data_IF_533838710269
#
_entry.id   IF_533838710269
#
_cell.length_a   1.000
_cell.length_b   1.000
_cell.length_c   1.000
_cell.angle_alpha   90.00
_cell.angle_beta   90.00
_cell.angle_gamma   90.00
#
_symmetry.space_group_name_H-M   'P 1'
#
loop_
_entity.id
_entity.type
_entity.pdbx_description
1 polymer ?
#
# COMPACT_ATOMS: atom_id res chain seq x y z
N UNK A 1 21.49 -41.89 6.55
CA UNK A 1 22.24 -40.89 7.33
C UNK A 1 21.80 -39.36 6.24
N UNK A 2 20.62 -38.50 6.50
CA UNK A 2 20.04 -38.01 6.01
C UNK A 2 19.82 -36.76 7.45
N UNK A 3 19.76 -36.87 8.39
CA UNK A 3 19.11 -36.22 9.15
C UNK A 3 20.03 -35.45 10.34
N UNK A 4 21.58 -35.65 10.31
CA UNK A 4 22.57 -34.93 10.79
C UNK A 4 22.90 -33.31 10.55
N UNK A 5 22.32 -32.97 9.04
CA UNK A 5 22.58 -31.58 8.71
C UNK A 5 21.44 -30.88 8.78
N UNK A 6 20.18 -31.04 9.03
CA UNK A 6 18.84 -30.55 9.31
C UNK A 6 18.99 -29.18 10.19
N UNK A 7 19.46 -29.35 11.88
CA UNK A 7 20.07 -29.11 12.96
C UNK A 7 20.73 -27.51 12.61
N UNK A 8 21.58 -27.62 11.71
CA UNK A 8 22.03 -26.45 11.76
C UNK A 8 21.53 -25.56 9.90
N UNK A 9 20.61 -25.81 9.68
CA UNK A 9 19.99 -24.74 8.62
C UNK A 9 19.57 -23.76 9.38
N UNK A 10 19.04 -24.15 10.49
CA UNK A 10 18.09 -23.13 11.34
C UNK A 10 18.33 -21.95 12.19
N UNK A 11 19.80 -22.17 12.27
CA UNK A 11 20.72 -20.83 13.01
C UNK A 11 21.50 -19.84 11.91
N UNK A 12 20.73 -20.69 10.63
CA UNK A 12 21.37 -19.80 9.24
C UNK A 12 20.22 -18.88 9.18
N UNK A 13 19.16 -19.06 9.43
CA UNK A 13 17.92 -18.36 8.52
C UNK A 13 17.47 -18.98 7.35
N UNK A 14 17.52 -19.66 6.78
CA UNK A 14 17.39 -20.39 5.61
C UNK A 14 16.84 -21.93 5.80
N UNK A 15 15.24 -21.64 5.48
CA UNK A 15 14.26 -22.29 5.60
C UNK A 15 14.32 -22.65 4.64
N UNK A 16 14.69 -23.70 3.63
CA UNK A 16 14.76 -24.33 2.06
C UNK A 16 13.78 -25.36 1.99
N UNK A 17 12.83 -25.61 2.71
CA UNK A 17 11.70 -26.47 2.53
C UNK A 17 10.26 -26.34 3.13
N UNK A 18 9.69 -25.71 2.17
CA UNK A 18 7.96 -25.29 2.23
C UNK A 18 7.69 -24.55 3.35
N UNK A 19 7.08 -23.21 3.03
CA UNK A 19 6.11 -22.16 3.63
C UNK A 19 6.70 -22.18 4.97
N UNK A 20 8.05 -20.64 5.47
CA UNK A 20 8.32 -20.52 6.20
C UNK A 20 9.57 -19.50 6.83
N UNK A 21 9.60 -19.21 5.45
CA UNK A 21 10.40 -17.76 5.12
C UNK A 21 9.48 -16.55 5.39
N UNK A 22 9.82 -15.37 5.39
CA UNK A 22 8.53 -14.02 5.41
C UNK A 22 8.50 -14.44 3.86
N UNK A 23 7.50 -14.20 3.08
CA UNK A 23 7.16 -14.62 1.38
C UNK A 23 7.42 -13.18 1.62
N UNK A 24 8.51 -12.88 0.32
CA UNK A 24 8.66 -11.96 0.08
C UNK A 24 7.66 -10.76 -0.88
N UNK A 25 6.38 -11.30 -0.92
CA UNK A 25 5.53 -11.09 -1.43
C UNK A 25 4.74 -10.16 0.02
N UNK A 26 4.63 -10.88 0.77
CA UNK A 26 4.25 -10.39 2.24
C UNK A 26 5.23 -8.93 2.97
N UNK A 27 6.49 -9.11 2.54
CA UNK A 27 7.47 -7.64 2.61
C UNK A 27 7.32 -6.77 2.27
N UNK A 28 7.12 -7.37 0.98
CA UNK A 28 6.79 -5.62 0.06
C UNK A 28 5.09 -5.14 -0.07
N UNK A 29 4.39 -6.13 0.36
CA UNK A 29 3.10 -5.96 0.79
C UNK A 29 3.63 -4.43 2.17
N UNK A 30 3.94 -4.78 3.12
CA UNK A 30 4.13 -4.25 4.33
C UNK A 30 5.15 -2.71 4.44
N UNK A 31 6.26 -3.06 2.64
CA UNK A 31 6.68 -2.10 2.70
C UNK A 31 6.19 -0.90 1.91
N UNK A 32 5.26 -1.44 0.89
CA UNK A 32 4.27 -0.61 0.52
C UNK A 32 3.21 0.21 1.30
N UNK A 33 2.75 -0.55 2.33
CA UNK A 33 1.92 -0.06 3.52
C UNK A 33 3.33 1.00 4.37
N UNK A 34 4.00 1.00 4.21
CA UNK A 34 5.30 1.94 5.54
C UNK A 34 4.68 3.45 5.24
N UNK A 35 5.35 3.92 6.23
CA UNK A 35 5.29 5.42 6.07
C UNK A 35 6.42 6.21 5.40
N UNK A 36 7.50 5.56 4.71
CA UNK A 36 8.79 5.93 4.71
C UNK A 36 8.46 5.77 2.61
N UNK A 37 7.99 4.49 2.38
CA UNK A 37 7.41 4.14 1.22
C UNK A 37 6.54 4.95 0.65
N UNK A 38 5.51 5.07 1.99
CA UNK A 38 4.40 6.36 1.19
C UNK A 38 4.47 7.44 0.97
N UNK A 39 5.60 8.24 1.69
CA UNK A 39 5.74 10.14 1.82
C UNK A 39 6.77 10.06 0.39
N UNK A 40 7.81 9.23 0.19
CA UNK A 40 8.76 8.83 -0.87
C UNK A 40 8.15 9.07 -2.34
N UNK A 41 6.75 7.95 -1.82
CA UNK A 41 5.97 7.83 -3.35
C UNK A 41 5.20 9.17 -3.64
N UNK A 42 4.48 9.70 -2.76
CA UNK A 42 3.47 10.86 -2.43
C UNK A 42 4.28 11.81 -3.02
N UNK A 43 5.77 12.49 -2.82
CA UNK A 43 6.96 13.34 -2.93
C UNK A 43 6.93 13.10 -4.61
N UNK A 44 7.95 12.00 -4.86
CA UNK A 44 8.34 12.07 -6.46
C UNK A 44 7.16 11.97 -7.16
N UNK A 45 5.67 11.84 -7.10
CA UNK A 45 4.37 11.88 -7.97
C UNK A 45 3.56 13.35 -7.75
N UNK A 46 4.07 13.97 -7.06
CA UNK A 46 3.73 15.15 -7.05
C UNK A 46 2.39 15.52 -6.27
N UNK A 47 1.91 14.37 -5.45
CA UNK A 47 0.46 14.14 -5.01
C UNK A 47 0.20 14.97 -3.95
N UNK A 48 0.82 15.95 -3.61
CA UNK A 48 0.21 16.66 -2.10
C UNK A 48 -0.82 17.38 -2.47
N UNK A 49 -0.96 18.45 -3.49
CA UNK A 49 -1.72 18.95 -4.33
C UNK A 49 -3.20 18.12 -4.25
N UNK A 50 -3.27 16.91 -4.82
CA UNK A 50 -4.13 16.21 -5.20
C UNK A 50 -4.75 15.79 -4.25
N UNK A 51 -4.11 15.16 -2.89
CA UNK A 51 -4.39 14.33 -1.96
C UNK A 51 -4.99 15.42 -0.85
N UNK A 52 -4.50 16.75 -0.92
CA UNK A 52 -5.05 18.16 0.47
C UNK A 52 -6.18 18.93 -0.10
N UNK A 53 -6.04 19.30 -1.07
CA UNK A 53 -6.47 20.42 -1.64
C UNK A 53 -7.96 20.42 -2.85
N UNK A 54 -7.95 18.89 -3.36
CA UNK A 54 -8.79 18.75 -4.32
C UNK A 54 -9.94 18.48 -4.17
N UNK A 55 -11.39 18.73 -4.35
CA UNK A 55 -12.76 18.68 -4.00
C UNK A 55 -13.50 17.55 -4.12
N UNK A 56 -13.14 17.96 -5.60
CA UNK A 56 -13.81 17.06 -7.12
C UNK A 56 -13.46 16.88 -8.47
N UNK A 57 -13.68 15.82 -9.07
CA UNK A 57 -13.03 16.11 -10.51
C UNK A 57 -14.69 16.44 -11.31
N UNK A 58 -14.31 17.22 -12.42
CA UNK A 58 -15.14 17.59 -13.33
C UNK A 58 -15.68 16.67 -13.81
N UNK A 59 -16.56 16.07 -14.43
CA UNK A 59 -17.42 14.93 -15.09
C UNK A 59 -17.36 15.26 -16.62
N UNK A 60 -17.11 15.68 -17.36
CA UNK A 60 -16.60 16.20 -18.84
C UNK A 60 -15.29 16.03 -19.17
N UNK A 61 -14.58 17.07 -18.37
CA UNK A 61 -13.20 17.28 -18.48
C UNK A 61 -12.67 16.23 -17.55
N UNK A 62 -12.77 15.60 -16.68
CA UNK A 62 -11.73 15.17 -16.06
C UNK A 62 -11.06 16.11 -14.80
N UNK A 63 -11.02 17.07 -15.25
CA UNK A 63 -9.97 18.49 -14.59
C UNK A 63 -10.13 18.12 -13.07
N UNK A 64 -9.78 18.04 -11.68
CA UNK A 64 -9.20 18.33 -10.51
C UNK A 64 -9.42 19.46 -10.57
N UNK A 65 -10.83 20.05 -9.57
CA UNK A 65 -11.17 21.08 -9.10
C UNK A 65 -10.57 20.80 -7.54
N UNK A 66 -9.39 22.29 -7.35
CA UNK A 66 -8.46 22.68 -6.37
C UNK A 66 -9.51 23.94 -5.53
N UNK A 67 -9.63 23.75 -4.29
CA UNK A 67 -9.92 24.18 -3.14
C UNK A 67 -8.85 25.45 -3.26
N UNK A 68 -9.25 26.55 -3.33
CA UNK A 68 -8.68 27.87 -3.80
C UNK A 68 -8.00 28.47 -1.97
N UNK A 69 -9.21 28.30 -1.09
CA UNK A 69 -8.90 28.33 0.67
C UNK A 69 -7.59 27.05 0.80
N UNK A 70 -7.34 26.31 0.03
CA UNK A 70 -6.70 25.42 1.05
C UNK A 70 -5.28 25.24 0.12
N UNK A 71 -5.06 25.56 -1.39
CA UNK A 71 -4.16 25.78 -1.87
C UNK A 71 -3.99 26.73 -2.97
N UNK A 72 -3.68 27.79 -3.16
CA UNK A 72 -3.33 29.02 -4.26
C UNK A 72 -2.68 28.19 -5.45
N UNK A 73 -3.44 28.09 -6.72
CA UNK A 73 -2.91 27.35 -8.01
C UNK A 73 -1.74 28.51 -8.38
N UNK A 74 -2.02 29.46 -8.49
CA UNK A 74 -1.47 30.51 -9.28
C UNK A 74 -0.72 31.32 -8.31
N UNK A 75 -0.12 31.07 -7.96
CA UNK A 75 1.14 31.29 -6.41
C UNK A 75 1.63 30.12 -6.16
N UNK A 76 1.10 28.90 -6.22
CA UNK A 76 1.91 27.22 -5.97
C UNK A 76 2.11 26.96 -4.09
N UNK A 77 1.00 28.23 -3.70
CA UNK A 77 1.32 28.30 -1.79
C UNK A 77 0.22 27.55 -1.22
N UNK A 78 0.61 27.14 -0.18
CA UNK A 78 -0.37 26.62 0.98
C UNK A 78 -1.14 27.68 1.63
N UNK A 79 -2.10 27.52 1.18
CA UNK A 79 -3.18 28.87 1.89
C UNK A 79 -4.15 29.04 3.08
N UNK A 80 -4.09 27.13 3.57
CA UNK A 80 -4.98 27.00 4.19
C UNK A 80 -4.28 27.56 5.90
N UNK A 81 -5.82 27.52 6.55
CA UNK A 81 -5.55 27.67 8.11
C UNK A 81 -5.53 26.43 8.71
N UNK A 82 -4.85 26.50 9.87
CA UNK A 82 -4.20 25.99 10.78
C UNK A 82 -3.55 26.14 11.99
N UNK A 83 -3.64 25.82 12.99
CA UNK A 83 -3.46 26.40 14.48
C UNK A 83 -1.86 26.71 14.20
N UNK A 84 -1.60 27.36 15.39
CA UNK A 84 0.06 27.90 15.34
C UNK A 84 1.05 27.01 15.74
N UNK A 85 0.40 25.66 16.09
CA UNK A 85 1.77 24.81 16.05
C UNK A 85 1.68 23.53 14.91
N UNK A 86 0.88 24.33 13.86
CA UNK A 86 1.31 23.61 12.71
C UNK A 86 1.96 24.13 11.86
N UNK A 87 2.53 23.28 10.64
CA UNK A 87 2.92 24.16 9.24
C UNK A 87 1.51 24.11 8.10
N UNK A 88 1.44 25.13 7.78
CA UNK A 88 0.76 26.02 6.80
C UNK A 88 0.79 24.67 5.31
N UNK A 89 2.06 24.23 4.91
CA UNK A 89 2.47 22.99 4.63
C UNK A 89 2.45 21.65 5.22
N UNK A 90 1.57 20.91 4.28
CA UNK A 90 1.06 19.72 4.69
C UNK A 90 2.70 18.85 5.23
N UNK A 91 2.18 18.24 6.35
CA UNK A 91 3.65 17.34 6.68
C UNK A 91 3.47 15.84 6.25
N UNK A 92 4.42 15.04 5.88
CA UNK A 92 4.02 13.61 5.59
C UNK A 92 3.55 12.74 6.70
N UNK A 93 3.50 13.08 8.03
CA UNK A 93 2.37 12.50 8.33
C UNK A 93 0.91 12.47 7.87
N UNK A 94 0.16 14.23 7.80
CA UNK A 94 -0.80 14.36 7.22
C UNK A 94 -1.02 13.64 5.42
N UNK A 95 0.03 13.76 4.86
CA UNK A 95 -0.04 13.54 3.25
C UNK A 95 -0.44 11.81 3.17
N UNK A 96 0.46 10.93 4.18
CA UNK A 96 0.47 9.62 4.16
C UNK A 96 -0.61 8.86 5.11
N UNK A 97 -1.50 9.44 5.65
CA UNK A 97 -3.07 9.84 6.67
C UNK A 97 -3.59 9.73 5.41
N UNK A 98 -3.92 10.84 4.64
CA UNK A 98 -4.86 11.05 3.64
C UNK A 98 -4.65 9.94 2.69
N UNK A 99 -3.49 9.70 2.24
CA UNK A 99 -3.54 8.60 1.36
C UNK A 99 -3.96 7.36 1.41
N UNK A 100 -3.48 7.35 2.98
CA UNK A 100 -3.92 5.46 3.28
C UNK A 100 -5.15 5.20 3.36
N UNK A 101 -6.33 6.84 3.44
CA UNK A 101 -7.42 6.57 2.76
C UNK A 101 -8.11 6.44 1.98
N UNK A 102 -7.41 6.27 1.02
CA UNK A 102 -7.63 6.45 -0.30
C UNK A 102 -7.62 5.05 -1.10
N UNK A 103 -6.04 4.69 -0.94
CA UNK A 103 -5.12 3.73 -1.17
C UNK A 103 -5.13 2.43 -0.38
N UNK A 104 -5.16 1.30 -0.89
CA UNK A 104 -4.97 -0.07 -0.13
C UNK A 104 -4.28 -1.18 -1.02
N UNK A 105 -3.59 -1.55 -0.18
CA UNK A 105 -2.93 -3.10 -1.01
C UNK A 105 -2.78 -4.36 0.02
N UNK A 106 -3.19 -5.23 -0.77
CA UNK A 106 -3.74 -6.61 0.62
C UNK A 106 -3.29 -7.43 -0.24
N UNK A 107 -2.89 -8.74 0.27
CA UNK A 107 -2.60 -9.83 0.09
C UNK A 107 -3.90 -10.91 0.60
N UNK A 108 -4.31 -11.73 -0.76
CA UNK A 108 -4.73 -13.05 -0.28
C UNK A 108 -4.04 -14.48 0.18
N UNK A 109 -3.51 -14.33 1.61
CA UNK A 109 -2.88 -15.51 2.02
C UNK A 109 -2.93 -17.33 1.11
N UNK A 110 -4.19 -17.44 0.69
CA UNK A 110 -4.49 -18.82 -0.01
C UNK A 110 -4.12 -18.52 -1.09
N UNK A 111 -4.75 -17.36 -2.02
CA UNK A 111 -4.23 -17.53 -3.50
C UNK A 111 -2.95 -17.17 -3.67
N UNK A 112 -2.31 -16.23 -2.78
CA UNK A 112 -0.73 -15.40 -3.03
C UNK A 112 -1.54 -14.14 -3.88
N UNK A 113 -2.64 -14.00 -4.23
CA UNK A 113 -2.63 -12.68 -5.10
C UNK A 113 -2.51 -11.42 -4.53
N UNK A 114 -2.33 -10.48 -4.78
CA UNK A 114 -2.32 -8.82 -4.17
C UNK A 114 -3.14 -8.37 -4.97
N UNK A 115 -3.56 -6.93 -4.29
CA UNK A 115 -4.72 -6.43 -4.61
C UNK A 115 -4.37 -4.83 -4.53
N UNK A 116 -4.26 -4.22 -5.49
CA UNK A 116 -3.95 -3.12 -5.25
C UNK A 116 -5.47 -2.14 -5.70
N UNK A 117 -5.83 -1.18 -4.78
CA UNK A 117 -6.79 -0.66 -5.19
C UNK A 117 -7.16 0.81 -4.76
N UNK A 118 -6.62 1.97 -5.65
CA UNK A 118 -7.01 3.31 -5.22
C UNK A 118 -8.50 3.93 -5.97
N UNK A 119 -9.11 4.24 -4.68
CA UNK A 119 -10.42 5.10 -4.56
C UNK A 119 -9.91 6.51 -4.81
N UNK A 120 -10.01 7.78 -5.64
CA UNK A 120 -10.05 8.60 -6.10
C UNK A 120 -11.19 9.68 -6.95
N UNK A 121 -11.24 10.92 -7.05
CA UNK A 121 -12.12 11.78 -7.78
C UNK A 121 -12.35 11.50 -9.29
N UNK A 122 -10.89 11.55 -9.92
CA UNK A 122 -10.87 10.96 -11.34
C UNK A 122 -10.86 9.34 -11.45
N UNK A 123 -10.69 8.47 -11.95
CA UNK A 123 -10.65 7.10 -12.30
C UNK A 123 -9.32 7.52 -13.19
N UNK A 124 -8.60 8.14 -14.10
CA UNK A 124 -8.10 7.99 -15.01
C UNK A 124 -6.74 8.22 -14.45
N UNK A 125 -6.85 9.22 -13.18
CA UNK A 125 -6.09 9.55 -11.52
C UNK A 125 -5.76 8.36 -10.71
N UNK A 126 -7.06 7.49 -10.29
CA UNK A 126 -7.03 6.79 -9.80
C UNK A 126 -5.90 5.31 -10.31
N UNK A 127 -6.53 5.52 -11.59
CA UNK A 127 -5.63 4.15 -12.32
C UNK A 127 -3.96 4.74 -12.48
N UNK A 128 -3.86 5.58 -12.67
CA UNK A 128 -2.08 6.04 -12.56
C UNK A 128 -1.76 5.59 -11.40
N UNK A 129 -2.14 6.26 -10.46
CA UNK A 129 -1.63 6.00 -8.83
C UNK A 129 -1.76 4.41 -8.30
N UNK A 130 -2.32 3.34 -9.11
CA UNK A 130 -2.14 2.10 -8.81
C UNK A 130 -0.83 1.84 -9.99
N UNK A 131 -1.01 1.99 -11.60
CA UNK A 131 0.04 1.87 -11.88
C UNK A 131 1.61 2.56 -11.27
N UNK A 132 2.00 3.68 -10.84
CA UNK A 132 2.68 3.98 -10.15
C UNK A 132 2.81 3.18 -9.29
N UNK A 133 1.98 2.67 -8.12
CA UNK A 133 2.57 2.39 -7.08
C UNK A 133 3.38 0.77 -7.32
N UNK A 134 2.21 0.14 -8.03
CA UNK A 134 3.10 -1.38 -8.42
C UNK A 134 4.50 -0.78 -9.16
N UNK A 135 4.82 -0.17 -9.62
CA UNK A 135 6.16 -0.16 -10.38
C UNK A 135 6.72 0.59 -9.33
N UNK A 136 6.45 1.52 -8.24
CA UNK A 136 7.83 1.95 -7.72
C UNK A 136 8.16 0.93 -6.83
N UNK A 137 6.90 0.08 -6.22
CA UNK A 137 6.84 -1.04 -5.25
C UNK A 137 7.93 -1.78 -5.72
N UNK A 138 7.59 -2.38 -6.89
CA UNK A 138 9.08 -3.19 -7.86
C UNK A 138 10.32 -2.62 -7.70
N UNK A 139 10.58 -1.20 -8.07
CA UNK A 139 11.43 -0.50 -8.13
C UNK A 139 12.35 -0.57 -6.59
N UNK A 140 11.85 -0.58 -5.96
CA UNK A 140 12.00 -0.41 -4.75
C UNK A 140 12.07 -1.69 -4.21
N UNK A 141 11.75 -2.68 -4.20
CA UNK A 141 12.17 -4.28 -4.04
C UNK A 141 13.30 -4.50 -4.60
N UNK A 142 13.44 -4.47 -6.17
CA UNK A 142 14.39 -4.84 -7.01
C UNK A 142 16.37 -4.14 -5.93
N UNK A 143 16.21 -2.78 -6.45
CA UNK A 143 17.22 -1.88 -5.51
C UNK A 143 17.55 -2.21 -4.20
N UNK A 144 16.47 -2.61 -3.37
CA UNK A 144 16.80 -2.74 -1.76
C UNK A 144 17.63 -4.60 -2.06
N UNK A 145 17.17 -5.58 -3.07
CA UNK A 145 18.00 -6.66 -2.78
C UNK A 145 18.91 -6.72 -3.78
N UNK A 146 19.34 -5.86 -5.03
CA UNK A 146 20.56 -5.68 -5.41
C UNK A 146 21.69 -4.83 -4.67
N UNK A 147 20.99 -3.97 -3.72
CA UNK A 147 22.38 -3.77 -2.57
C UNK A 147 22.32 -4.29 -1.67
N UNK A 148 21.54 -5.62 -0.98
CA UNK A 148 21.92 -6.13 -0.35
C UNK A 148 22.85 -7.82 -1.27
N UNK A 149 22.54 -7.91 -2.10
CA UNK A 149 23.27 -9.29 -2.59
C UNK A 149 24.71 -8.42 -3.00
N UNK A 150 24.82 -7.06 -3.17
CA UNK A 150 26.23 -6.79 -3.99
C UNK A 150 26.81 -6.16 -2.20
N UNK A 151 26.22 -6.08 -1.58
CA UNK A 151 27.16 -6.06 -0.10
C UNK A 151 27.36 -7.55 0.51
N UNK A 152 26.17 -8.78 0.50
CA UNK A 152 26.63 -10.09 0.67
C UNK A 152 27.55 -10.52 -0.18
N UNK A 153 27.72 -10.64 -0.77
CA UNK A 153 29.10 -10.79 -2.63
C UNK A 153 30.48 -10.07 -1.89
N UNK A 154 30.43 -8.98 -1.72
CA UNK A 154 31.75 -8.38 -1.32
C UNK A 154 32.33 -8.97 0.29
N UNK A 155 31.22 -8.76 0.91
CA UNK A 155 31.51 -10.19 2.40
C UNK A 155 31.84 -11.08 2.17
N UNK A 156 31.18 -11.86 1.57
CA UNK A 156 31.53 -13.45 0.93
C UNK A 156 33.17 -13.61 0.66
N UNK A 157 33.31 -12.44 -0.66
CA UNK A 157 34.60 -12.64 -1.28
C UNK A 157 35.59 -12.62 -0.62
N UNK A 158 35.50 -11.13 0.60
CA UNK A 158 36.80 -10.89 2.08
C UNK A 158 36.81 -12.15 3.14
N UNK A 159 35.63 -13.04 3.17
CA UNK A 159 35.93 -14.00 4.02
C UNK A 159 36.45 -15.78 3.21
N UNK A 160 36.67 -15.75 1.83
CA UNK A 160 36.86 -16.68 1.15
C UNK A 160 38.45 -16.15 0.90
N UNK A 161 39.18 -15.09 0.89
CA UNK A 161 40.20 -15.04 0.63
C UNK A 161 40.90 -15.67 2.10
N UNK A 162 40.42 -15.23 3.09
CA UNK A 162 40.53 -15.71 4.28
C UNK A 162 41.06 -17.26 4.43
N UNK A 163 39.90 -17.86 4.04
CA UNK A 163 39.85 -19.15 4.08
C UNK A 163 40.42 -19.86 3.28
N UNK A 164 41.75 -20.76 3.98
CA UNK A 164 42.68 -21.51 3.90
C UNK A 164 42.35 -23.32 3.33
N UNK A 165 40.69 -23.61 4.03
CA UNK A 165 40.18 -24.96 4.00
C UNK A 165 39.53 -24.96 2.62
N UNK A 166 39.50 -25.27 1.56
CA UNK A 166 39.04 -25.90 0.24
C UNK A 166 37.55 -26.19 0.73
N UNK A 167 37.13 -26.89 1.81
CA UNK A 167 35.72 -27.51 1.52
C UNK A 167 35.32 -26.18 1.84
N UNK A 168 35.81 -25.33 2.72
CA UNK A 168 34.75 -24.42 3.25
C UNK A 168 34.66 -22.91 2.31
N UNK A 169 35.46 -23.15 1.30
CA UNK A 169 36.13 -22.15 0.39
C UNK A 169 34.83 -22.57 -0.81
N UNK A 170 34.52 -23.85 -0.78
CA UNK A 170 33.10 -24.64 -1.72
C UNK A 170 31.92 -23.90 -0.99
N UNK A 171 31.38 -23.81 -0.51
CA UNK A 171 30.75 -23.19 0.80
C UNK A 171 30.50 -21.59 0.58
N UNK A 172 31.73 -21.30 0.20
CA UNK A 172 31.75 -19.63 0.44
C UNK A 172 31.22 -19.74 -1.43
N UNK A 173 31.75 -20.46 -2.24
CA UNK A 173 31.41 -19.94 -4.02
C UNK A 173 30.14 -20.13 -3.82
N UNK A 174 29.23 -21.42 -3.46
CA UNK A 174 27.79 -21.70 -3.65
C UNK A 174 26.75 -20.17 -2.53
N UNK A 175 27.69 -19.33 -1.75
CA UNK A 175 26.78 -18.60 -1.44
C UNK A 175 26.75 -17.57 -2.39
N UNK A 176 28.13 -17.22 -2.57
CA UNK A 176 28.56 -15.90 -3.47
C UNK A 176 27.40 -16.36 -4.96
N UNK A 177 27.24 -17.69 -5.55
CA UNK A 177 26.63 -17.93 -6.45
C UNK A 177 25.26 -17.47 -6.63
N UNK A 178 24.85 -18.05 -5.15
CA UNK A 178 22.75 -17.60 -4.96
C UNK A 178 22.66 -15.99 -4.78
N UNK A 179 23.72 -15.47 -4.14
CA UNK A 179 23.67 -14.09 -4.24
C UNK A 179 23.69 -13.04 -5.51
N UNK A 180 24.73 -13.90 -6.47
CA UNK A 180 24.78 -13.71 -7.98
C UNK A 180 23.76 -13.89 -8.67
N UNK A 181 23.05 -14.69 -8.60
CA UNK A 181 22.11 -15.14 -8.67
C UNK A 181 20.73 -14.29 -8.85
N UNK A 182 20.46 -13.71 -7.20
CA UNK A 182 19.47 -12.58 -6.77
C UNK A 182 19.69 -11.53 -7.65
N UNK A 183 21.38 -11.28 -7.62
CA UNK A 183 21.24 -9.93 -8.38
C UNK A 183 21.47 -9.89 -10.03
N UNK A 184 21.28 -10.96 -10.47
CA UNK A 184 20.96 -10.82 -12.14
C UNK A 184 19.67 -11.10 -12.39
N UNK A 185 18.74 -11.89 -11.67
CA UNK A 185 17.24 -10.98 -11.49
C UNK A 185 16.78 -9.96 -10.87
N UNK A 186 17.68 -9.29 -10.26
CA UNK A 186 17.34 -7.26 -9.76
C UNK A 186 17.96 -6.78 -11.19
N UNK A 187 18.27 -7.01 -11.78
CA UNK A 187 18.80 -6.44 -13.44
C UNK A 187 18.06 -6.74 -14.33
N UNK A 188 17.10 -7.35 -14.58
CA UNK A 188 16.78 -8.71 -16.07
C UNK A 188 15.11 -7.89 -15.71
N UNK A 189 14.58 -8.13 -14.37
CA UNK A 189 13.15 -8.35 -14.45
C UNK A 189 12.81 -6.58 -13.52
N UNK A 190 11.94 -6.04 -15.06
CA UNK A 190 11.11 -4.88 -14.38
C UNK A 190 10.16 -5.56 -13.36
N UNK A 191 8.74 -6.12 -13.71
CA UNK A 191 8.24 -6.88 -12.43
C UNK A 191 8.60 -7.68 -11.71
N UNK A 192 9.86 -7.03 -10.70
CA UNK A 192 10.87 -7.98 -10.16
C UNK A 192 9.76 -8.91 -8.73
N UNK A 193 9.08 -7.88 -8.32
CA UNK A 193 8.05 -8.79 -6.81
C UNK A 193 6.79 -9.09 -7.29
N UNK A 194 6.16 -8.20 -8.18
CA UNK A 194 4.87 -8.29 -8.58
C UNK A 194 4.86 -8.58 -10.47
N UNK A 195 4.29 -9.62 -10.58
CA UNK A 195 3.38 -9.47 -11.97
C UNK A 195 1.94 -9.19 -12.35
N UNK A 196 2.52 -8.17 -12.82
CA UNK A 196 0.76 -7.68 -13.45
C UNK A 196 0.01 -8.51 -13.94
N UNK A 197 -0.96 -9.11 -13.71
CA UNK A 197 -1.74 -9.80 -13.85
C UNK A 197 -3.03 -9.45 -14.70
N UNK A 198 -3.77 -8.44 -14.27
CA UNK A 198 -4.59 -7.72 -14.33
C UNK A 198 -4.10 -6.48 -14.14
N UNK A 199 -4.14 -5.69 -15.59
CA UNK A 199 -3.50 -4.20 -15.11
C UNK A 199 -5.28 -3.21 -14.62
N UNK A 200 -4.18 -2.29 -14.13
CA UNK A 200 -5.40 -1.00 -14.05
C UNK A 200 -5.96 -0.67 -14.37
N UNK A 201 -7.22 -0.45 -14.65
CA UNK A 201 -9.00 -0.20 -15.50
C UNK A 201 -9.48 0.72 -14.29
N UNK A 202 -9.58 1.81 -15.66
CA UNK A 202 -10.65 3.16 -15.65
C UNK A 202 -12.06 2.48 -15.13
N UNK A 203 -12.40 3.03 -14.02
CA UNK A 203 -13.64 2.37 -13.12
C UNK A 203 -14.96 2.85 -13.79
N UNK A 204 -15.81 2.07 -14.68
CA UNK A 204 -16.96 2.67 -15.21
C UNK A 204 -18.14 2.90 -14.11
N UNK A 205 -17.78 1.96 -12.59
CA UNK A 205 -19.14 2.33 -12.10
C UNK A 205 -18.68 3.43 -10.90
N UNK A 206 -19.40 3.98 -10.00
CA UNK A 206 -18.76 4.80 -9.26
C UNK A 206 -18.68 3.94 -7.66
N UNK A 207 -18.02 3.75 -7.04
CA UNK A 207 -17.85 2.75 -5.71
C UNK A 207 -18.59 3.52 -4.97
N UNK A 208 -18.78 4.71 -4.77
CA UNK A 208 -19.66 5.73 -3.24
C UNK A 208 -20.15 7.14 -3.86
N UNK A 209 -21.70 7.28 -3.51
CA UNK A 209 -21.99 6.59 -2.69
C UNK A 209 -22.81 5.67 -3.02
N UNK A 210 -23.10 4.19 -2.31
CA UNK A 210 -24.44 2.96 -2.98
C UNK A 210 -25.44 3.75 -2.37
N UNK A 211 -26.40 4.26 -3.08
CA UNK A 211 -27.55 5.21 -2.90
C UNK A 211 -28.63 4.34 -2.35
N UNK A 212 -28.64 3.04 -3.24
CA UNK A 212 -29.70 1.47 -2.38
C UNK A 212 -29.78 1.46 -0.94
N UNK A 213 -28.17 1.53 -0.75
CA UNK A 213 -28.23 0.85 0.77
C UNK A 213 -28.34 1.86 1.45
N UNK A 214 -28.16 3.10 1.19
CA UNK A 214 -28.95 4.73 2.16
C UNK A 214 -30.25 4.88 2.66
N UNK A 215 -31.09 4.39 1.05
CA UNK A 215 -32.51 4.36 1.41
C UNK A 215 -32.60 3.63 1.92
N UNK A 216 -32.14 2.10 1.58
CA UNK A 216 -32.61 0.93 2.98
C UNK A 216 -32.60 1.33 4.42
N UNK A 217 -31.27 2.17 4.52
CA UNK A 217 -31.17 2.32 5.94
C UNK A 217 -32.12 3.27 6.57
N UNK A 218 -32.40 4.26 5.94
CA UNK A 218 -33.46 5.60 5.91
C UNK A 218 -34.39 5.36 6.14
N UNK A 219 -34.95 4.57 5.36
CA UNK A 219 -36.62 3.41 5.77
C UNK A 219 -36.60 2.63 6.74
N UNK A 220 -35.65 1.69 7.00
CA UNK A 220 -35.69 1.12 8.16
C UNK A 220 -35.60 1.80 9.44
N UNK A 221 -34.55 3.11 9.42
CA UNK A 221 -34.84 3.87 10.84
C UNK A 221 -36.25 4.69 11.43
N UNK A 222 -36.25 5.33 9.57
CA UNK A 222 -37.54 6.10 9.78
C UNK A 222 -39.06 5.43 10.29
N UNK A 223 -39.27 4.16 9.75
CA UNK A 223 -39.93 2.95 10.50
C UNK A 223 -39.86 2.69 11.40
N UNK A 224 -38.52 2.60 12.11
CA UNK A 224 -38.11 2.41 13.66
C UNK A 224 -39.04 3.38 14.69
N UNK A 225 -38.40 4.56 14.12
CA UNK A 225 -38.97 6.02 14.81
C UNK A 225 -40.15 6.15 14.50
N UNK A 226 -41.09 5.77 13.56
CA UNK A 226 -42.27 6.00 13.17
C UNK A 226 -43.01 4.88 14.29
N UNK A 227 -43.02 3.81 14.11
CA UNK A 227 -43.67 3.04 15.89
C UNK A 227 -43.56 3.56 16.39
N UNK A 228 -41.46 3.96 17.12
CA UNK A 228 -42.01 4.43 18.17
C UNK A 228 -42.45 5.38 19.10
N UNK A 229 -42.74 6.56 18.10
CA UNK A 229 -43.58 7.80 18.12
C UNK A 229 -44.80 7.35 18.09
N UNK A 230 -45.51 6.28 17.63
CA UNK A 230 -46.74 5.50 17.31
C UNK A 230 -47.09 4.97 18.98
N UNK A 231 -46.30 4.34 19.20
CA UNK A 231 -46.81 3.77 20.58
C UNK A 231 -46.42 4.46 21.71
N UNK A 232 -45.44 5.89 22.13
CA UNK A 232 -45.25 6.59 23.14
C UNK A 232 -46.98 7.85 22.88
N UNK A 233 -47.36 7.89 21.60
CA UNK A 233 -48.83 8.91 21.63
C UNK A 233 -49.61 7.76 22.18
N UNK A 234 -49.67 6.34 21.79
CA UNK A 234 -50.66 5.59 22.18
C UNK A 234 -50.56 5.15 23.77
N UNK A 235 -49.67 5.60 24.52
CA UNK A 235 -49.16 4.86 26.07
C UNK A 235 -49.72 6.08 26.80
N UNK A 236 -49.83 7.40 26.04
CA UNK A 236 -49.80 8.62 26.99
C UNK A 236 -51.52 9.31 26.61
N UNK A 237 -52.18 8.87 25.02
CA UNK A 237 -53.09 9.11 25.27
C UNK A 237 -54.48 8.21 25.75
N UNK A 238 -53.82 7.21 26.49
CA UNK A 238 -55.38 6.31 26.85
C UNK A 238 -55.56 6.59 28.52
N UNK A 239 -57.12 7.32 28.49
CA UNK A 239 -57.48 7.65 29.54
C UNK A 239 -57.13 6.12 30.85
N UNK A 240 -57.57 6.24 32.08
CA UNK A 240 -56.96 4.80 33.03
C UNK A 240 -58.17 4.62 33.13
N UNK A 241 -58.29 2.67 32.32
CA UNK A 241 -59.64 2.12 32.70
C UNK A 241 -59.95 2.41 34.23
N UNK A 242 -60.57 3.08 35.18
CA UNK A 242 -61.44 2.23 36.29
C UNK A 242 -62.17 0.88 35.99
#
# INVERSE_FOLDING_TARGET
MAAQFGGLASLAGVNLSGGGGLDKTAIAVEIGKSRQFLSHFIRQHQLEVPLMAVIKADKVTGELLVDKNIYDVDTKKWVREVPPSKSVEPTDWELVKAFRALASISQDTKSGLVTVAVEYYSPETAKQWVDWLVADLNEGMKLRDQTDAIRNISYLKAQLEKTPVADMQKVFYQLIEDQTKTLMLTEVNQEYVFKTLDPAVVAEEKAKPKRALIAVLGTLLGGMLGVMIALVRHSIGRPPRH
#
